data_IF_585063713756
#
_entry.id   IF_585063713756
#
_cell.length_a   1.000
_cell.length_b   1.000
_cell.length_c   1.000
_cell.angle_alpha   90.00
_cell.angle_beta   90.00
_cell.angle_gamma   90.00
#
_symmetry.space_group_name_H-M   'P 1'
#
loop_
_entity.id
_entity.type
_entity.pdbx_description
1 polymer ?
#
# COMPACT_ATOMS: atom_id res chain seq x y z
N UNK A 1 36.85 102.16 67.29
CA UNK A 1 36.10 100.94 68.13
C UNK A 1 35.61 99.78 67.51
N UNK A 2 36.70 99.08 67.22
CA UNK A 2 38.01 98.06 67.56
C UNK A 2 37.46 97.83 68.90
N UNK A 3 37.11 96.30 68.89
CA UNK A 3 36.86 95.08 69.96
C UNK A 3 36.24 94.14 69.49
N UNK A 4 36.73 92.69 69.04
CA UNK A 4 38.11 91.86 69.74
C UNK A 4 37.47 90.57 69.67
N UNK A 5 38.43 89.17 68.88
CA UNK A 5 39.19 88.75 69.35
C UNK A 5 37.99 87.97 70.33
N UNK A 6 38.06 86.75 69.86
CA UNK A 6 38.81 85.11 70.12
C UNK A 6 38.23 84.15 69.73
N UNK A 7 38.74 82.77 69.97
CA UNK A 7 39.17 82.07 69.50
C UNK A 7 38.80 80.72 69.61
N UNK A 8 39.27 79.85 68.68
CA UNK A 8 40.38 78.80 69.11
C UNK A 8 40.11 77.71 68.08
N UNK A 9 41.27 76.18 67.94
CA UNK A 9 41.45 75.43 68.50
C UNK A 9 40.09 74.17 68.99
N UNK A 10 40.27 73.45 68.32
CA UNK A 10 41.28 72.26 67.99
C UNK A 10 40.92 71.25 67.65
N UNK A 11 41.04 70.07 66.61
CA UNK A 11 41.58 69.03 66.86
C UNK A 11 41.27 68.18 65.16
N UNK A 12 42.22 67.25 65.40
CA UNK A 12 42.17 66.39 64.21
C UNK A 12 41.93 64.90 65.55
N UNK A 13 42.03 63.56 65.02
CA UNK A 13 42.02 63.17 63.41
C UNK A 13 40.33 62.35 63.69
N UNK A 14 40.37 61.02 63.02
CA UNK A 14 39.89 59.87 63.08
C UNK A 14 38.39 59.85 62.09
N UNK A 15 38.36 59.67 60.88
CA UNK A 15 37.89 57.95 61.00
C UNK A 15 36.51 57.84 61.31
N UNK A 16 35.74 58.16 60.39
CA UNK A 16 34.30 57.18 60.67
C UNK A 16 34.05 56.73 58.92
N UNK A 17 34.66 55.92 58.40
CA UNK A 17 34.07 54.34 58.34
C UNK A 17 32.37 54.01 57.87
N UNK A 18 31.90 54.11 56.93
CA UNK A 18 30.73 54.08 56.64
C UNK A 18 30.73 52.97 55.41
N UNK A 19 30.84 51.94 55.20
CA UNK A 19 31.18 50.90 54.12
C UNK A 19 30.86 50.32 53.02
N UNK A 20 31.59 49.97 52.19
CA UNK A 20 31.60 49.34 50.80
C UNK A 20 30.04 49.13 50.93
N UNK A 21 29.44 49.89 49.66
CA UNK A 21 28.22 49.16 48.96
C UNK A 21 29.13 47.71 48.22
N UNK A 22 28.67 46.76 49.10
CA UNK A 22 28.94 45.58 48.37
C UNK A 22 28.46 45.03 46.90
N UNK A 23 29.38 45.39 46.44
CA UNK A 23 29.10 45.22 44.58
C UNK A 23 28.85 43.86 44.57
N UNK A 24 27.97 43.53 45.04
CA UNK A 24 27.15 41.82 44.97
C UNK A 24 27.11 41.86 43.86
N UNK A 25 28.38 40.78 43.37
CA UNK A 25 28.76 40.20 42.12
C UNK A 25 27.46 39.46 42.07
N UNK A 26 26.84 39.45 40.95
CA UNK A 26 25.60 38.69 40.12
C UNK A 26 26.37 37.04 39.97
N UNK A 27 26.72 35.95 40.62
CA UNK A 27 27.41 34.98 40.03
C UNK A 27 25.86 34.24 39.35
N UNK A 28 26.26 34.57 37.98
CA UNK A 28 25.60 34.08 36.96
C UNK A 28 25.65 32.31 37.17
N UNK A 29 24.83 31.88 38.13
CA UNK A 29 24.88 30.42 38.04
C UNK A 29 24.20 30.24 36.47
N UNK A 30 25.28 29.79 35.62
CA UNK A 30 24.92 28.67 34.41
C UNK A 30 24.77 27.58 35.04
N UNK A 31 23.93 27.07 34.69
CA UNK A 31 23.18 25.76 34.88
C UNK A 31 23.71 25.20 34.00
N UNK A 32 24.17 23.89 34.21
CA UNK A 32 25.04 22.99 33.69
C UNK A 32 24.40 22.51 32.60
N UNK A 33 23.89 23.21 31.32
CA UNK A 33 23.05 23.00 30.19
C UNK A 33 23.44 21.89 28.97
N UNK A 34 24.78 21.57 29.01
CA UNK A 34 26.01 21.25 28.32
C UNK A 34 25.30 19.23 28.18
N UNK A 35 24.43 18.75 29.15
CA UNK A 35 24.34 17.50 29.03
C UNK A 35 22.58 17.44 28.47
N UNK A 36 22.05 18.61 28.68
CA UNK A 36 20.13 18.22 27.95
C UNK A 36 20.57 18.52 26.79
N UNK A 37 21.02 18.98 25.81
CA UNK A 37 21.02 19.18 24.56
C UNK A 37 21.41 17.47 24.18
N UNK A 38 22.15 16.50 24.83
CA UNK A 38 22.38 15.49 24.31
C UNK A 38 21.25 14.54 24.51
N UNK A 39 20.77 14.66 25.88
CA UNK A 39 19.59 13.83 26.18
C UNK A 39 18.25 14.22 25.06
N UNK A 40 18.14 15.29 24.90
CA UNK A 40 17.19 15.68 23.73
C UNK A 40 17.71 15.15 22.35
N UNK A 41 18.60 15.34 21.81
CA UNK A 41 19.27 14.56 20.51
C UNK A 41 19.09 13.63 20.40
N UNK A 42 19.42 12.42 22.03
CA UNK A 42 19.36 11.01 21.31
C UNK A 42 17.50 10.63 21.37
N UNK A 43 16.72 11.21 22.08
CA UNK A 43 15.73 11.80 22.30
C UNK A 43 14.83 11.25 21.00
N UNK A 44 14.95 12.22 20.23
CA UNK A 44 14.41 12.66 18.75
C UNK A 44 15.60 11.62 17.80
N UNK A 45 16.57 11.39 18.19
CA UNK A 45 17.18 10.53 17.17
C UNK A 45 16.31 9.31 17.24
N UNK A 46 16.18 8.66 18.65
CA UNK A 46 15.48 7.68 18.82
C UNK A 46 14.34 7.10 18.24
N UNK A 47 12.82 8.48 18.50
CA UNK A 47 11.90 8.73 18.01
C UNK A 47 11.75 8.39 16.21
N UNK A 48 13.11 9.32 15.96
CA UNK A 48 12.99 9.09 14.34
C UNK A 48 13.68 7.94 14.16
N UNK A 49 13.97 7.25 14.28
CA UNK A 49 14.62 5.43 14.35
C UNK A 49 13.34 4.69 14.42
N UNK A 50 12.77 5.10 15.35
CA UNK A 50 11.12 3.84 15.51
C UNK A 50 10.48 4.51 13.99
N UNK A 51 10.31 5.44 13.93
CA UNK A 51 9.60 6.00 13.06
C UNK A 51 10.18 5.67 11.55
N UNK A 52 11.36 5.31 11.09
CA UNK A 52 12.41 5.04 10.03
C UNK A 52 11.66 3.32 9.77
N UNK A 53 11.87 2.84 10.99
CA UNK A 53 11.72 1.12 10.81
C UNK A 53 10.35 0.97 10.67
N UNK A 54 9.62 1.79 11.27
CA UNK A 54 7.53 1.68 11.17
C UNK A 54 7.87 1.78 9.50
N UNK A 55 8.46 2.73 8.90
CA UNK A 55 8.08 3.15 7.55
C UNK A 55 8.55 1.95 6.93
N UNK A 56 9.82 1.42 7.14
CA UNK A 56 10.72 0.39 5.65
C UNK A 56 10.03 -1.00 6.06
N UNK A 57 9.28 -0.68 7.59
CA UNK A 57 8.64 -2.11 7.46
C UNK A 57 6.69 -2.02 6.49
N UNK A 58 6.32 -1.22 6.65
CA UNK A 58 5.13 -0.99 5.53
C UNK A 58 5.65 -0.98 4.28
N UNK A 59 6.36 -0.06 4.18
CA UNK A 59 6.58 -0.60 2.46
C UNK A 59 7.14 -1.80 2.07
N UNK A 60 7.96 -2.60 3.05
CA UNK A 60 7.80 -4.05 2.81
C UNK A 60 7.33 -4.91 2.43
N UNK A 61 5.61 -4.74 3.33
CA UNK A 61 4.57 -5.40 3.55
C UNK A 61 3.75 -5.21 2.35
N UNK A 62 3.62 -3.88 1.39
CA UNK A 62 3.03 -3.15 0.35
C UNK A 62 3.56 -3.70 -0.46
N UNK A 63 4.98 -3.94 -1.14
CA UNK A 63 5.50 -4.54 -1.87
C UNK A 63 5.47 -5.86 -2.03
N UNK A 64 5.81 -6.76 -1.15
CA UNK A 64 4.76 -7.75 -1.04
C UNK A 64 3.65 -8.29 -1.41
N UNK A 65 2.15 -7.04 -0.82
CA UNK A 65 1.27 -7.34 -1.35
C UNK A 65 1.05 -7.07 -2.89
N UNK A 66 1.35 -5.84 -3.31
CA UNK A 66 1.45 -5.46 -5.06
C UNK A 66 2.13 -6.61 -5.51
N UNK A 67 3.17 -7.37 -5.36
CA UNK A 67 3.76 -8.44 -5.95
C UNK A 67 2.70 -9.75 -6.25
N UNK A 68 1.83 -9.81 -4.87
CA UNK A 68 0.88 -10.99 -4.74
C UNK A 68 -0.50 -10.77 -5.88
N UNK A 69 -0.60 -9.35 -5.92
CA UNK A 69 -1.97 -8.99 -6.43
C UNK A 69 -1.86 -9.00 -8.16
N UNK A 70 -0.32 -8.51 -8.12
CA UNK A 70 -0.16 -8.40 -9.63
C UNK A 70 0.44 -10.09 -10.51
N UNK A 71 0.77 -10.90 -9.97
CA UNK A 71 0.29 -12.49 -10.44
C UNK A 71 -0.47 -12.80 -10.00
N UNK A 72 -1.91 -12.01 -9.61
CA UNK A 72 -3.44 -12.43 -9.39
C UNK A 72 -3.52 -11.88 -11.11
N UNK A 73 -3.26 -11.24 -10.95
CA UNK A 73 -4.59 -9.85 -12.26
C UNK A 73 -3.11 -10.69 -13.69
N UNK A 74 -2.22 -11.38 -13.56
CA UNK A 74 -1.69 -12.20 -14.61
C UNK A 74 -1.77 -13.83 -14.85
N UNK A 75 -2.24 -13.86 -13.78
CA UNK A 75 -3.35 -15.42 -13.89
C UNK A 75 -4.94 -15.25 -14.18
N UNK A 76 -5.34 -13.88 -14.43
CA UNK A 76 -6.56 -13.53 -14.35
C UNK A 76 -6.62 -13.02 -16.01
N UNK A 77 -5.79 -12.45 -16.73
CA UNK A 77 -5.69 -12.03 -18.02
C UNK A 77 -5.01 -12.93 -18.32
N UNK A 78 -4.42 -14.40 -18.08
CA UNK A 78 -4.05 -15.62 -18.95
C UNK A 78 -5.68 -16.47 -19.19
N UNK A 79 -6.33 -16.54 -17.95
CA UNK A 79 -7.62 -17.29 -18.17
C UNK A 79 -8.84 -16.39 -18.85
N UNK A 80 -8.64 -15.16 -19.37
CA UNK A 80 -9.56 -14.62 -20.13
C UNK A 80 -9.03 -14.72 -21.34
N UNK A 81 -7.90 -15.20 -21.61
CA UNK A 81 -7.35 -15.27 -23.19
C UNK A 81 -7.56 -16.66 -23.51
N UNK A 82 -7.63 -17.71 -22.48
CA UNK A 82 -8.30 -19.03 -22.63
C UNK A 82 -9.82 -19.20 -22.53
N UNK A 83 -10.43 -18.52 -22.32
CA UNK A 83 -12.02 -18.22 -22.63
C UNK A 83 -11.96 -17.80 -23.88
N UNK A 84 -11.58 -17.08 -24.18
CA UNK A 84 -11.93 -16.25 -25.12
C UNK A 84 -11.67 -16.83 -26.27
N UNK A 85 -10.32 -18.12 -26.37
CA UNK A 85 -9.95 -18.80 -27.67
C UNK A 85 -11.10 -19.98 -27.41
N UNK A 86 -11.89 -20.46 -26.26
CA UNK A 86 -12.90 -21.41 -25.90
C UNK A 86 -13.83 -20.79 -26.70
N UNK A 87 -14.69 -19.13 -26.69
CA UNK A 87 -15.92 -18.62 -27.02
C UNK A 87 -15.25 -18.87 -28.42
N UNK A 88 -14.35 -18.22 -29.25
CA UNK A 88 -13.81 -18.79 -30.59
C UNK A 88 -14.12 -20.20 -31.09
N UNK A 89 -13.79 -20.72 -30.51
CA UNK A 89 -14.40 -22.40 -30.72
C UNK A 89 -15.24 -22.98 -30.89
N UNK A 90 -16.30 -22.36 -30.15
CA UNK A 90 -17.97 -22.82 -30.01
C UNK A 90 -18.19 -23.01 -31.61
N UNK A 91 -18.57 -24.19 -31.91
CA UNK A 91 -19.58 -25.24 -31.08
C UNK A 91 -18.96 -26.50 -30.67
N UNK A 92 -16.97 -26.59 -31.61
CA UNK A 92 -16.45 -27.19 -30.92
C UNK A 92 -16.04 -27.32 -29.36
N UNK A 93 -16.02 -28.87 -29.28
CA UNK A 93 -15.87 -29.44 -27.34
C UNK A 93 -14.85 -29.34 -27.09
N UNK A 94 -13.50 -29.29 -28.42
CA UNK A 94 -11.78 -29.77 -27.55
C UNK A 94 -11.29 -29.06 -26.77
N UNK A 95 -10.70 -29.71 -26.08
CA UNK A 95 -10.14 -29.11 -24.71
C UNK A 95 -8.91 -28.49 -25.13
N UNK A 96 -8.97 -27.21 -24.52
CA UNK A 96 -8.26 -26.24 -24.90
C UNK A 96 -7.08 -26.17 -24.19
N UNK A 97 -5.97 -26.73 -24.52
CA UNK A 97 -4.42 -27.46 -24.96
C UNK A 97 -3.77 -26.13 -23.96
N UNK A 98 -2.73 -26.54 -22.53
CA UNK A 98 -2.00 -25.95 -22.27
C UNK A 98 -1.15 -24.42 -22.82
N UNK A 99 -1.30 -23.28 -23.09
CA UNK A 99 -0.61 -22.32 -24.09
C UNK A 99 -0.07 -21.27 -23.46
N UNK A 100 1.32 -20.59 -24.11
CA UNK A 100 2.03 -20.03 -23.34
C UNK A 100 1.25 -18.65 -23.88
N UNK A 101 1.43 -17.75 -22.84
CA UNK A 101 0.89 -16.09 -22.96
C UNK A 101 1.72 -14.82 -23.09
N UNK A 102 2.50 -15.31 -21.73
CA UNK A 102 3.84 -14.27 -20.93
C UNK A 102 4.82 -15.23 -20.53
N UNK A 103 5.78 -14.88 -20.09
CA UNK A 103 7.02 -14.82 -19.90
C UNK A 103 6.75 -16.50 -18.95
N UNK A 104 6.06 -15.95 -17.61
CA UNK A 104 4.94 -16.88 -16.69
C UNK A 104 3.99 -17.32 -16.57
N UNK A 105 3.54 -16.54 -17.79
CA UNK A 105 1.45 -16.99 -17.88
C UNK A 105 1.21 -18.01 -18.97
N UNK A 106 0.15 -18.67 -18.43
CA UNK A 106 -0.48 -19.79 -19.07
C UNK A 106 -1.90 -20.07 -19.17
N UNK A 107 -2.24 -20.03 -19.89
CA UNK A 107 -4.13 -20.44 -20.22
C UNK A 107 -4.39 -22.10 -20.68
N UNK A 108 -4.97 -22.54 -20.04
CA UNK A 108 -5.57 -24.18 -20.85
C UNK A 108 -7.66 -23.82 -20.40
N UNK A 109 -8.10 -24.70 -20.39
CA UNK A 109 -9.58 -24.76 -20.75
C UNK A 109 -9.99 -25.97 -20.96
N UNK A 110 -11.48 -26.06 -20.43
CA UNK A 110 -12.26 -27.01 -21.42
C UNK A 110 -13.79 -26.10 -21.81
N UNK A 111 -14.75 -26.49 -22.69
CA UNK A 111 -15.61 -26.00 -23.22
C UNK A 111 -16.67 -27.75 -23.06
N UNK A 112 -17.59 -27.45 -22.22
CA UNK A 112 -18.79 -28.28 -21.85
C UNK A 112 -20.09 -27.64 -22.57
N UNK A 113 -20.86 -29.03 -23.37
CA UNK A 113 -22.10 -28.42 -23.73
C UNK A 113 -23.63 -29.01 -22.81
N UNK A 114 -23.65 -27.98 -22.46
CA UNK A 114 -24.71 -27.73 -21.45
C UNK A 114 -26.36 -28.51 -21.98
N UNK A 115 -26.65 -28.14 -23.07
CA UNK A 115 -27.99 -28.90 -23.57
C UNK A 115 -28.85 -28.03 -24.26
N UNK A 116 -29.51 -28.27 -25.39
CA UNK A 116 -30.59 -27.12 -26.29
C UNK A 116 -31.34 -26.51 -25.11
N UNK A 117 -31.81 -25.84 -25.72
CA UNK A 117 -32.50 -24.69 -25.38
C UNK A 117 -33.50 -24.09 -26.63
N UNK A 118 -35.16 -23.61 -26.41
CA UNK A 118 -35.20 -23.48 -27.22
C UNK A 118 -35.57 -20.97 -27.51
N UNK A 119 -35.95 -20.69 -28.27
CA UNK A 119 -36.04 -19.23 -28.20
C UNK A 119 -36.76 -18.96 -29.03
N UNK A 120 -37.28 -18.31 -28.52
CA UNK A 120 -38.47 -17.09 -28.81
C UNK A 120 -38.56 -16.29 -30.45
N UNK A 121 -39.04 -16.60 -31.15
CA UNK A 121 -38.80 -16.07 -32.08
C UNK A 121 -38.27 -17.08 -33.46
N UNK A 122 -38.11 -18.29 -33.08
CA UNK A 122 -37.26 -19.50 -33.90
C UNK A 122 -38.32 -20.46 -33.83
N UNK A 123 -38.83 -21.10 -35.20
CA UNK A 123 -39.32 -22.36 -35.38
C UNK A 123 -38.90 -23.46 -34.88
N UNK A 124 -39.80 -24.39 -34.61
CA UNK A 124 -39.33 -25.55 -33.86
C UNK A 124 -38.38 -27.01 -34.07
N UNK A 125 -38.33 -26.32 -35.74
CA UNK A 125 -36.96 -26.85 -36.38
C UNK A 125 -35.78 -26.53 -35.99
N UNK A 126 -35.81 -25.51 -35.61
CA UNK A 126 -34.13 -24.68 -34.88
C UNK A 126 -34.21 -25.11 -33.26
N UNK A 127 -33.20 -25.37 -33.00
CA UNK A 127 -32.54 -25.26 -31.63
C UNK A 127 -31.33 -24.68 -31.15
N UNK A 128 -31.10 -24.13 -29.75
CA UNK A 128 -30.06 -23.46 -29.36
C UNK A 128 -28.96 -23.98 -28.59
N UNK A 129 -28.13 -24.22 -28.46
CA UNK A 129 -27.28 -24.39 -27.23
C UNK A 129 -26.29 -24.05 -26.27
N UNK A 130 -26.68 -24.48 -25.20
CA UNK A 130 -25.68 -23.78 -24.07
C UNK A 130 -24.60 -24.39 -23.60
N UNK A 131 -23.37 -23.40 -24.20
CA UNK A 131 -21.59 -23.70 -24.05
C UNK A 131 -21.74 -23.25 -22.46
N UNK A 132 -20.73 -24.19 -21.94
CA UNK A 132 -19.66 -23.28 -21.08
C UNK A 132 -18.30 -23.54 -21.02
N UNK A 133 -17.42 -22.73 -21.04
CA UNK A 133 -16.04 -22.52 -21.25
C UNK A 133 -15.71 -22.29 -19.71
N UNK A 134 -14.71 -23.03 -19.39
CA UNK A 134 -14.06 -23.19 -18.39
C UNK A 134 -12.59 -23.02 -18.61
N UNK A 135 -11.97 -22.02 -18.48
CA UNK A 135 -10.79 -21.16 -18.68
C UNK A 135 -9.82 -21.48 -17.47
N UNK A 136 -9.02 -21.84 -17.64
CA UNK A 136 -7.73 -21.83 -16.49
C UNK A 136 -6.72 -20.77 -16.73
N UNK A 137 -6.44 -20.18 -16.25
CA UNK A 137 -5.46 -19.08 -16.07
C UNK A 137 -3.87 -19.00 -15.01
N UNK A 138 -2.86 -19.64 -15.03
CA UNK A 138 -1.62 -19.86 -14.77
C UNK A 138 -0.73 -18.37 -14.38
N UNK A 139 -0.23 -18.40 -13.09
CA UNK A 139 1.13 -16.98 -13.56
C UNK A 139 2.08 -18.06 -12.39
N UNK A 140 2.93 -18.11 -12.08
CA UNK A 140 4.06 -18.42 -11.13
C UNK A 140 3.07 -19.59 -9.98
N UNK A 141 3.13 -19.00 -9.34
CA UNK A 141 1.73 -19.43 -7.68
C UNK A 141 0.45 -18.86 -7.80
N UNK A 142 0.04 -18.23 -8.35
CA UNK A 142 -1.55 -17.70 -8.79
C UNK A 142 -2.14 -18.54 -10.19
N UNK A 143 -3.13 -18.72 -9.70
CA UNK A 143 -4.36 -19.63 -10.66
C UNK A 143 -5.42 -18.52 -10.76
N UNK A 144 -6.03 -18.40 -11.55
CA UNK A 144 -7.61 -18.37 -11.83
C UNK A 144 -8.02 -18.95 -12.86
N UNK A 145 -9.52 -19.31 -12.44
CA UNK A 145 -10.19 -19.79 -13.14
C UNK A 145 -11.46 -19.26 -13.55
N UNK A 146 -12.08 -18.81 -14.88
CA UNK A 146 -13.46 -18.20 -15.73
C UNK A 146 -14.69 -19.71 -15.68
N UNK A 147 -15.37 -18.97 -15.70
CA UNK A 147 -16.34 -20.00 -16.36
C UNK A 147 -17.27 -18.58 -17.23
N UNK A 148 -17.18 -19.14 -18.25
CA UNK A 148 -18.07 -18.27 -19.43
C UNK A 148 -19.04 -18.64 -20.16
N UNK A 149 -20.20 -18.27 -19.85
CA UNK A 149 -21.81 -19.38 -20.71
C UNK A 149 -21.82 -18.84 -22.06
N UNK A 150 -21.85 -19.57 -22.82
CA UNK A 150 -22.71 -19.12 -24.09
C UNK A 150 -23.86 -19.92 -25.11
N UNK A 151 -24.57 -18.74 -25.38
CA UNK A 151 -26.01 -19.04 -25.98
C UNK A 151 -25.71 -19.17 -27.80
N UNK A 152 -25.55 -19.98 -28.45
CA UNK A 152 -24.98 -20.16 -29.59
C UNK A 152 -25.68 -21.38 -30.64
N UNK A 153 -26.24 -20.77 -31.93
CA UNK A 153 -27.21 -21.46 -32.25
C UNK A 153 -27.91 -20.51 -33.42
N UNK A 154 -28.29 -21.09 -34.61
CA UNK A 154 -29.35 -21.50 -34.66
C UNK A 154 -28.77 -22.87 -35.25
N UNK A 155 -28.77 -23.81 -34.35
CA UNK A 155 -28.90 -25.89 -35.22
C UNK A 155 -29.93 -26.18 -35.82
N UNK A 156 -29.86 -26.86 -36.86
CA UNK A 156 -31.31 -27.78 -37.43
C UNK A 156 -31.44 -28.65 -35.93
N UNK A 157 -32.75 -28.68 -35.19
CA UNK A 157 -33.50 -29.29 -34.53
C UNK A 157 -34.02 -30.20 -34.98
N UNK A 158 -33.06 -31.78 -34.71
CA UNK A 158 -32.93 -32.90 -35.26
C UNK A 158 -34.62 -33.33 -34.64
N UNK A 159 -34.94 -33.71 -36.02
CA UNK A 159 -36.11 -34.43 -35.64
C UNK A 159 -35.72 -35.55 -35.27
N UNK A 160 -36.27 -36.45 -34.22
CA UNK A 160 -36.25 -37.22 -33.65
C UNK A 160 -36.67 -38.72 -34.29
N UNK A 161 -37.09 -38.94 -35.57
CA UNK A 161 -37.21 -39.83 -36.25
C UNK A 161 -35.95 -40.84 -37.41
N UNK A 162 -35.12 -41.04 -36.88
CA UNK A 162 -34.53 -41.88 -37.53
C UNK A 162 -34.52 -43.43 -37.03
N UNK A 163 -34.97 -43.71 -37.80
CA UNK A 163 -35.61 -45.48 -38.13
C UNK A 163 -34.56 -46.32 -37.70
#
# INVERSE_FOLDING_TARGET
>A
MEKRFLANGSEGPETLLTPSGLQRSMVSHRLNDKGVALVIALMILLVLTLIGINAITSTTFEVSISGNERLGTDAFYASEAGAQVGINQIPVTDPISRTKLGEDSYYRGRIEARGPFFTEGYGSTWQFERFQVNATGESFRAMKEIEVQVRYGPFPGGTGYDN
#
